data_IF_247695342877
#
_entry.id   IF_247695342877
#
_cell.length_a   1.000
_cell.length_b   1.000
_cell.length_c   1.000
_cell.angle_alpha   90.00
_cell.angle_beta   90.00
_cell.angle_gamma   90.00
#
_symmetry.space_group_name_H-M   'P 1'
#
loop_
_entity.id
_entity.type
_entity.pdbx_description
1 polymer ?
#
# COMPACT_ATOMS: atom_id res chain seq x y z
N UNK A 1 -1.51 -12.92 -5.26
CA UNK A 1 -2.14 -11.90 -4.64
C UNK A 1 -3.58 -12.48 -3.67
N UNK A 2 -3.61 -11.37 -3.34
CA UNK A 2 -4.84 -11.33 -2.37
C UNK A 2 -4.76 -11.67 -0.98
N UNK A 3 -3.55 -10.89 -0.73
CA UNK A 3 -2.93 -10.93 1.11
C UNK A 3 -3.39 -9.45 1.03
N UNK A 4 -3.63 -9.39 2.74
CA UNK A 4 -3.62 -8.18 3.21
C UNK A 4 -2.05 -7.73 3.50
N UNK A 5 -2.66 -6.19 2.70
CA UNK A 5 -1.45 -5.35 3.16
C UNK A 5 -0.99 -4.02 3.50
N UNK A 6 -0.16 -3.99 4.15
CA UNK A 6 -0.37 -2.90 5.53
C UNK A 6 0.59 -1.99 4.01
N UNK A 7 0.07 -0.88 4.21
CA UNK A 7 0.93 0.44 3.49
C UNK A 7 1.32 1.72 4.45
N UNK A 8 2.84 1.44 4.39
CA UNK A 8 3.42 3.06 5.34
C UNK A 8 4.07 3.69 3.96
N UNK A 9 4.12 4.91 4.69
CA UNK A 9 5.17 6.35 3.83
C UNK A 9 5.53 7.10 4.79
N UNK A 10 5.97 8.04 4.66
CA UNK A 10 6.72 8.79 5.59
C UNK A 10 5.41 9.55 6.58
N UNK A 11 4.16 9.44 5.99
CA UNK A 11 3.13 9.93 7.10
C UNK A 11 1.69 9.17 6.48
N UNK A 12 1.38 9.18 7.69
CA UNK A 12 -0.30 8.36 7.26
C UNK A 12 -1.46 9.20 6.27
N UNK A 13 -1.15 10.15 5.81
CA UNK A 13 -2.15 11.12 4.90
C UNK A 13 -1.36 10.71 3.77
N UNK A 14 -0.07 10.47 3.70
CA UNK A 14 0.88 9.89 2.40
C UNK A 14 0.49 8.51 1.97
N UNK A 15 0.47 7.53 3.04
CA UNK A 15 0.04 5.89 2.75
C UNK A 15 -1.60 6.60 2.32
N UNK A 16 -2.58 7.11 3.11
CA UNK A 16 -3.77 6.87 2.42
C UNK A 16 -4.30 8.02 0.95
N UNK A 17 -2.84 8.53 0.80
CA UNK A 17 -3.13 9.35 -1.32
C UNK A 17 -2.44 8.30 -1.88
N UNK A 18 -1.62 7.07 -1.58
CA UNK A 18 -1.18 5.96 -1.51
C UNK A 18 -2.74 5.28 -2.68
N UNK A 19 -3.23 4.67 -1.39
CA UNK A 19 -4.46 3.97 -1.52
C UNK A 19 -5.63 4.50 -2.34
N UNK A 20 -5.47 5.66 -1.85
CA UNK A 20 -6.69 6.75 -2.93
C UNK A 20 -5.84 6.56 -4.45
N UNK A 21 -5.02 6.82 -4.56
CA UNK A 21 -3.91 6.55 -6.08
C UNK A 21 -3.97 5.47 -6.89
N UNK A 22 -4.13 3.98 -6.10
CA UNK A 22 -4.49 2.56 -6.55
C UNK A 22 -5.85 2.81 -6.53
N UNK A 23 -6.87 3.10 -5.71
CA UNK A 23 -8.32 3.18 -5.99
C UNK A 23 -8.93 3.90 -7.30
N UNK A 24 -8.14 4.83 -7.93
CA UNK A 24 -8.65 5.52 -8.84
C UNK A 24 -7.78 4.54 -10.64
N UNK A 25 -6.68 3.63 -10.12
CA UNK A 25 -5.81 3.28 -11.17
C UNK A 25 -7.08 1.81 -11.58
N UNK A 26 -7.89 0.96 -10.41
CA UNK A 26 -8.56 0.63 -10.45
C UNK A 26 -9.72 0.42 -10.94
N UNK A 27 -10.57 1.73 -10.43
CA UNK A 27 -11.82 2.41 -11.02
C UNK A 27 -11.57 2.26 -12.99
N UNK A 28 -10.58 2.53 -13.05
CA UNK A 28 -10.45 2.81 -14.82
C UNK A 28 -9.86 1.40 -15.26
N UNK A 29 -10.01 0.20 -14.40
CA UNK A 29 -9.73 -1.19 -14.91
C UNK A 29 -11.61 -1.57 -15.01
N UNK A 30 -12.28 -1.48 -13.69
CA UNK A 30 -13.67 -1.24 -13.69
C UNK A 30 -14.29 -0.65 -15.19
N UNK A 31 -14.13 0.26 -15.47
CA UNK A 31 -14.30 1.85 -16.71
C UNK A 31 -13.87 0.32 -18.00
N UNK A 32 -13.06 -0.19 -18.14
CA UNK A 32 -12.70 -1.11 -18.77
C UNK A 32 -12.99 -2.69 -19.39
N UNK A 33 -14.12 -2.92 -18.23
CA UNK A 33 -14.94 -3.91 -18.01
C UNK A 33 -13.54 -5.05 -17.38
N UNK A 34 -12.47 -4.95 -17.24
CA UNK A 34 -11.27 -5.94 -16.61
C UNK A 34 -11.50 -6.92 -15.68
N UNK A 35 -12.57 -5.77 -14.70
CA UNK A 35 -13.12 -6.38 -13.67
C UNK A 35 -14.18 -5.87 -13.27
N UNK A 36 -14.63 -6.50 -12.03
CA UNK A 36 -16.04 -5.48 -11.54
C UNK A 36 -15.59 -5.06 -10.31
N UNK A 37 -17.15 -3.80 -9.88
CA UNK A 37 -16.80 -3.00 -8.48
C UNK A 37 -16.74 -4.05 -7.28
N UNK A 38 -16.84 -5.19 -7.48
CA UNK A 38 -16.55 -5.85 -6.04
C UNK A 38 -15.54 -6.23 -5.97
N UNK A 39 -14.80 -6.78 -6.95
CA UNK A 39 -13.52 -7.01 -7.26
C UNK A 39 -12.42 -5.63 -6.83
N UNK A 40 -12.79 -4.78 -7.30
CA UNK A 40 -12.41 -3.75 -6.94
C UNK A 40 -12.29 -3.26 -5.49
N UNK A 41 -13.49 -3.82 -5.00
CA UNK A 41 -13.64 -3.20 -3.43
C UNK A 41 -13.03 -4.32 -2.79
N UNK A 42 -13.00 -5.34 -2.99
CA UNK A 42 -12.33 -6.76 -2.10
C UNK A 42 -11.00 -5.91 -2.76
N UNK A 43 -10.15 -5.94 -3.26
CA UNK A 43 -8.98 -5.22 -3.42
C UNK A 43 -8.07 -4.46 -2.44
N UNK A 44 -9.53 -3.06 -2.34
CA UNK A 44 -9.11 -2.24 -1.40
C UNK A 44 -9.67 -2.30 -0.03
N UNK A 45 -10.00 -3.33 -0.39
CA UNK A 45 -10.31 -3.88 1.80
C UNK A 45 -9.29 -4.28 2.28
N UNK A 46 -8.29 -5.16 1.24
CA UNK A 46 -6.95 -5.83 1.71
C UNK A 46 -6.03 -4.84 2.02
N UNK A 47 -6.00 -3.53 1.35
CA UNK A 47 -4.71 -2.62 1.56
C UNK A 47 -5.42 -1.63 2.90
N UNK A 48 -4.29 -1.61 3.47
CA UNK A 48 -4.43 -0.99 4.93
C UNK A 48 -3.27 0.42 5.36
N UNK A 49 -3.44 1.50 5.24
CA UNK A 49 -3.18 2.45 5.62
C UNK A 49 -2.60 2.49 6.85
N UNK A 50 -0.93 2.46 7.35
CA UNK A 50 -0.60 2.46 8.85
C UNK A 50 0.49 3.96 9.27
N UNK A 51 0.29 4.27 10.16
CA UNK A 51 0.78 5.49 10.63
C UNK A 51 2.50 5.27 10.78
N UNK A 52 3.13 3.62 10.78
CA UNK A 52 4.36 3.49 11.55
C UNK A 52 4.79 1.83 10.80
N UNK A 53 6.23 1.86 11.40
CA UNK A 53 6.60 0.38 11.16
C UNK A 53 6.23 -0.39 12.26
N UNK A 54 6.01 0.39 12.89
CA UNK A 54 5.65 -0.96 14.15
C UNK A 54 4.35 -1.48 13.85
N UNK A 55 3.42 -1.17 13.27
CA UNK A 55 2.13 -1.95 12.91
C UNK A 55 2.60 -2.87 11.79
N UNK A 56 3.80 -2.82 11.55
CA UNK A 56 4.21 -3.97 10.40
C UNK A 56 4.71 -5.37 11.54
N UNK A 57 5.04 -5.35 12.57
CA UNK A 57 5.43 -6.70 13.68
C UNK A 57 5.03 -7.86 12.84
N UNK A 58 3.75 -7.77 12.96
CA UNK A 58 3.02 -9.29 12.49
C UNK A 58 3.32 -9.25 10.95
N UNK A 59 4.14 -8.25 10.01
CA UNK A 59 4.09 -9.04 8.82
C UNK A 59 4.58 -9.74 8.22
N UNK A 60 4.47 -11.30 7.93
CA UNK A 60 5.37 -12.31 7.26
C UNK A 60 6.22 -11.94 6.12
N UNK A 61 6.53 -10.80 5.26
CA UNK A 61 7.32 -10.32 4.33
C UNK A 61 6.93 -8.79 4.26
N UNK A 62 8.06 -7.87 4.18
CA UNK A 62 8.25 -6.68 4.41
C UNK A 62 8.67 -5.86 3.28
N UNK A 63 8.34 -5.32 2.24
CA UNK A 63 8.66 -4.85 0.73
C UNK A 63 9.22 -3.11 0.86
N UNK A 64 10.14 -2.91 0.84
CA UNK A 64 10.53 -1.54 0.41
C UNK A 64 10.79 -0.71 -0.87
N UNK A 65 10.05 -0.02 -0.36
CA UNK A 65 9.84 0.97 -2.23
C UNK A 65 10.13 2.75 -1.66
N UNK A 66 10.45 3.07 -0.77
CA UNK A 66 10.81 4.29 -0.72
C UNK A 66 12.15 4.68 -1.95
N UNK A 67 12.11 5.63 -1.91
CA UNK A 67 13.03 6.78 -2.90
C UNK A 67 14.49 6.02 -2.79
N UNK A 68 15.08 5.75 -4.13
CA UNK A 68 16.35 5.29 -4.53
C UNK A 68 17.50 6.08 -3.66
N UNK A 69 17.48 6.21 -2.44
CA UNK A 69 18.81 6.63 -1.71
C UNK A 69 19.12 6.32 -0.16
N UNK A 70 20.53 5.71 -0.56
CA UNK A 70 20.57 4.36 -0.21
C UNK A 70 20.64 4.69 1.66
N UNK A 71 21.24 5.80 1.84
CA UNK A 71 20.77 6.56 3.09
C UNK A 71 19.67 6.37 3.72
N UNK A 72 18.47 6.87 3.18
CA UNK A 72 17.33 6.65 3.64
C UNK A 72 16.84 4.78 3.89
N UNK A 73 17.10 3.96 2.70
CA UNK A 73 16.76 2.58 2.67
C UNK A 73 17.33 2.68 4.04
N UNK A 74 18.21 2.95 4.36
CA UNK A 74 19.58 1.76 5.55
C UNK A 74 18.55 2.51 6.57
N UNK A 75 18.76 4.01 6.81
CA UNK A 75 17.35 4.06 8.16
C UNK A 75 16.33 3.25 8.10
N UNK A 76 15.47 3.15 7.29
CA UNK A 76 14.33 2.80 7.05
C UNK A 76 14.38 0.82 8.06
N UNK A 77 15.54 0.28 7.14
CA UNK A 77 16.19 -0.95 8.00
C UNK A 77 16.31 -1.39 9.23
N UNK A 78 16.30 -0.53 9.98
CA UNK A 78 17.22 -0.30 11.31
C UNK A 78 16.12 -0.26 12.27
N UNK A 79 14.40 0.30 11.72
CA UNK A 79 13.53 0.88 12.65
C UNK A 79 12.89 -0.66 12.39
#
# INVERSE_FOLDING_TARGET
>A
AGYRTLLSDVSLERAEAGKTGIARQLARQVDKEKIDAATRDAILARIEPVASLGAMAEAALVIEAATEREEIKRAIFKE
#
